data_IF_304041616510
#
_entry.id   IF_304041616510
#
_cell.length_a   1.000
_cell.length_b   1.000
_cell.length_c   1.000
_cell.angle_alpha   90.00
_cell.angle_beta   90.00
_cell.angle_gamma   90.00
#
_symmetry.space_group_name_H-M   'P 1'
#
loop_
_entity.id
_entity.type
_entity.pdbx_description
1 polymer ?
#
# COMPACT_ATOMS: atom_id res chain seq x y z
N UNK A 1 -9.90 27.32 7.21
CA UNK A 1 -8.45 26.94 6.96
C UNK A 1 -7.71 28.29 5.81
N UNK A 2 -6.67 28.19 5.75
CA UNK A 2 -5.96 28.97 5.22
C UNK A 2 -5.58 27.45 4.22
N UNK A 3 -5.28 27.99 2.42
CA UNK A 3 -4.96 27.12 1.78
C UNK A 3 -3.50 26.65 2.37
N UNK A 4 -2.72 27.64 2.76
CA UNK A 4 -1.49 27.17 2.65
C UNK A 4 -1.23 26.43 4.04
N UNK A 5 -1.89 26.12 5.14
CA UNK A 5 -2.24 25.71 6.56
C UNK A 5 -2.35 24.30 6.51
N UNK A 6 -3.81 23.89 5.08
CA UNK A 6 -3.97 22.80 5.03
C UNK A 6 -3.18 22.03 4.42
N UNK A 7 -2.42 22.32 3.22
CA UNK A 7 -1.45 21.83 2.63
C UNK A 7 -0.17 21.48 3.08
N UNK A 8 0.05 22.50 4.61
CA UNK A 8 0.50 22.62 5.30
C UNK A 8 1.05 21.23 6.51
N UNK A 9 -0.26 20.72 7.07
CA UNK A 9 -0.70 19.82 7.73
C UNK A 9 -0.74 18.99 6.75
N UNK A 10 -0.96 18.89 5.50
CA UNK A 10 -0.73 17.84 4.50
C UNK A 10 0.47 16.73 4.43
N UNK A 11 1.39 18.01 4.45
CA UNK A 11 2.67 17.07 4.38
C UNK A 11 3.24 16.70 5.66
N UNK A 12 2.91 17.45 6.80
CA UNK A 12 3.32 17.25 7.94
C UNK A 12 2.52 15.57 8.61
N UNK A 13 1.05 15.35 8.18
CA UNK A 13 1.31 14.18 8.76
C UNK A 13 1.32 13.26 7.49
N UNK A 14 2.60 13.10 6.54
CA UNK A 14 3.19 12.53 5.62
C UNK A 14 4.39 12.38 6.34
N UNK A 15 4.96 13.23 7.23
CA UNK A 15 5.99 13.21 7.42
C UNK A 15 6.51 12.30 9.08
N UNK A 16 5.22 12.41 9.65
CA UNK A 16 5.13 11.48 10.33
C UNK A 16 5.25 10.26 10.61
N UNK A 17 5.06 9.69 9.48
CA UNK A 17 4.98 8.17 9.07
C UNK A 17 6.67 7.44 8.64
N UNK A 18 6.56 6.36 9.44
CA UNK A 18 7.98 5.94 9.69
C UNK A 18 8.70 5.10 8.25
N UNK A 19 7.98 5.72 7.13
CA UNK A 19 8.81 5.41 6.11
C UNK A 19 9.18 6.70 5.56
N UNK A 20 8.73 7.99 5.66
CA UNK A 20 9.65 9.28 5.70
C UNK A 20 10.56 9.29 6.69
N UNK A 21 10.82 8.83 8.04
CA UNK A 21 11.86 8.53 8.52
C UNK A 21 12.75 8.15 8.17
N UNK A 22 12.83 6.77 7.95
CA UNK A 22 13.69 5.86 7.21
C UNK A 22 14.30 6.76 6.09
N UNK A 23 13.56 7.46 5.21
CA UNK A 23 13.83 8.01 3.58
C UNK A 23 14.72 8.99 4.41
N UNK A 24 14.21 9.62 5.60
CA UNK A 24 15.24 11.53 5.93
C UNK A 24 16.90 10.79 6.69
N UNK A 25 16.71 9.91 7.43
CA UNK A 25 18.12 8.46 7.68
C UNK A 25 18.52 8.35 6.84
N UNK A 26 18.19 8.07 5.98
CA UNK A 26 18.93 7.09 4.91
C UNK A 26 19.64 8.40 3.16
N UNK A 27 18.54 9.32 3.25
CA UNK A 27 18.66 10.17 1.91
C UNK A 27 18.92 11.43 2.40
N UNK A 28 19.56 11.52 3.29
CA UNK A 28 19.76 13.49 3.98
C UNK A 28 20.08 14.41 3.02
N UNK A 29 19.19 15.37 2.68
CA UNK A 29 19.28 16.65 1.78
C UNK A 29 20.13 16.63 1.05
N UNK A 30 21.69 16.73 1.43
CA UNK A 30 22.57 16.93 0.57
C UNK A 30 23.42 16.12 -0.56
N UNK A 31 23.12 15.15 0.04
CA UNK A 31 23.63 13.84 -0.61
C UNK A 31 22.37 13.13 -1.62
N UNK A 32 20.96 14.23 -1.82
CA UNK A 32 19.75 13.56 -2.94
C UNK A 32 20.50 14.23 -4.60
N UNK A 33 20.83 13.35 -4.87
CA UNK A 33 20.74 13.09 -6.59
C UNK A 33 19.34 12.93 -7.31
N UNK A 34 19.66 13.87 -8.51
CA UNK A 34 18.56 14.28 -9.34
C UNK A 34 18.00 13.37 -9.79
N UNK A 35 18.91 12.58 -10.57
CA UNK A 35 18.06 11.56 -11.28
C UNK A 35 17.42 10.60 -10.39
N UNK A 36 17.81 10.41 -9.22
CA UNK A 36 16.41 9.68 -8.61
C UNK A 36 15.26 10.50 -8.10
N UNK A 37 15.28 11.45 -8.32
CA UNK A 37 14.03 12.16 -7.65
C UNK A 37 12.86 11.80 -7.79
N UNK A 38 12.33 11.65 -8.82
CA UNK A 38 11.03 10.81 -9.66
C UNK A 38 11.24 9.47 -8.41
N UNK A 39 11.97 8.90 -8.21
CA UNK A 39 12.04 7.51 -7.63
C UNK A 39 11.99 7.41 -5.71
N UNK A 40 13.52 7.52 -5.50
CA UNK A 40 13.80 7.15 -4.24
C UNK A 40 14.33 8.16 -3.39
N UNK A 41 15.05 9.57 -4.44
CA UNK A 41 15.46 10.77 -3.71
C UNK A 41 13.92 11.94 -4.10
N UNK A 42 13.04 11.70 -3.21
CA UNK A 42 11.70 12.16 -3.08
C UNK A 42 11.77 13.93 -2.54
N UNK A 43 11.42 14.72 -3.34
CA UNK A 43 11.37 15.83 -2.90
C UNK A 43 10.38 16.10 -2.54
N UNK A 44 9.87 16.90 -0.93
CA UNK A 44 8.59 17.32 -0.54
C UNK A 44 7.76 18.49 -1.31
N UNK A 45 6.93 18.43 -1.88
CA UNK A 45 5.88 19.43 -2.46
C UNK A 45 6.23 21.12 -1.81
N UNK A 46 6.48 22.29 -2.42
CA UNK A 46 6.49 23.24 -1.68
C UNK A 46 5.10 24.02 -1.69
N UNK A 47 4.58 23.83 -0.58
CA UNK A 47 3.01 24.49 -0.28
C UNK A 47 2.27 25.75 -0.37
N UNK A 48 3.63 26.12 -0.68
CA UNK A 48 3.46 27.84 -0.83
C UNK A 48 3.04 28.46 -2.76
N UNK A 49 3.69 26.94 -3.31
CA UNK A 49 3.26 27.20 -4.68
C UNK A 49 2.27 27.63 -5.26
N UNK A 50 1.85 28.90 -5.91
CA UNK A 50 0.74 29.22 -6.50
C UNK A 50 -0.02 27.71 -7.86
N UNK A 51 -0.79 26.42 -7.32
CA UNK A 51 -1.35 25.84 -7.96
C UNK A 51 -2.56 25.46 -7.47
N UNK A 52 -3.30 25.24 -9.06
CA UNK A 52 -4.63 24.44 -8.41
C UNK A 52 -5.03 23.52 -7.69
N UNK A 53 -6.13 23.46 -7.14
CA UNK A 53 -6.28 22.22 -6.11
C UNK A 53 -5.96 20.74 -6.63
N UNK A 54 -6.14 20.25 -7.85
CA UNK A 54 -5.69 19.10 -8.44
C UNK A 54 -4.09 19.20 -9.19
N UNK A 55 -3.69 19.82 -9.18
CA UNK A 55 -2.12 20.65 -9.26
C UNK A 55 -1.58 19.64 -8.35
N UNK A 56 -1.51 20.27 -7.64
CA UNK A 56 -1.11 20.39 -5.75
C UNK A 56 -1.22 19.19 -5.44
N UNK A 57 -2.55 18.20 -5.56
CA UNK A 57 -3.14 16.83 -4.92
C UNK A 57 -2.35 15.90 -5.97
N UNK A 58 -2.23 15.94 -6.95
CA UNK A 58 -1.38 15.27 -7.81
C UNK A 58 0.01 15.10 -7.52
N UNK A 59 0.25 16.19 -6.95
CA UNK A 59 2.12 16.41 -6.62
C UNK A 59 1.88 15.66 -5.16
N UNK A 60 1.13 16.56 -4.45
CA UNK A 60 1.51 15.12 -2.95
C UNK A 60 1.31 14.16 -3.16
N UNK A 61 -0.27 13.61 -3.86
CA UNK A 61 -0.05 12.15 -3.87
C UNK A 61 1.06 11.10 -4.74
N UNK A 62 1.60 12.00 -5.83
CA UNK A 62 3.15 11.16 -6.36
C UNK A 62 4.13 11.42 -4.88
N UNK A 63 4.39 12.39 -4.55
CA UNK A 63 5.13 12.42 -3.53
C UNK A 63 5.04 11.54 -2.11
N UNK A 64 4.00 11.55 -1.39
CA UNK A 64 3.35 10.11 -0.91
C UNK A 64 3.95 8.99 -1.43
N UNK A 65 3.61 8.43 -2.86
CA UNK A 65 4.07 7.01 -3.24
C UNK A 65 5.36 6.97 -3.33
N UNK A 66 5.98 7.95 -3.32
CA UNK A 66 7.57 7.76 -3.58
C UNK A 66 7.82 7.73 -2.22
N UNK A 67 7.36 8.54 -1.02
CA UNK A 67 7.54 8.09 0.56
C UNK A 67 7.70 6.58 0.79
N UNK A 68 5.96 6.33 0.82
CA UNK A 68 6.12 4.82 0.89
C UNK A 68 6.91 3.97 0.33
N UNK A 69 7.29 3.96 -0.34
CA UNK A 69 8.58 3.03 -1.18
C UNK A 69 9.27 2.58 0.05
N UNK A 70 9.81 3.15 0.58
CA UNK A 70 10.72 3.31 1.99
C UNK A 70 9.83 2.21 3.33
N UNK A 71 8.60 2.03 3.42
CA UNK A 71 8.02 0.81 3.92
C UNK A 71 8.45 -0.39 3.88
N UNK A 72 9.00 -0.64 2.89
CA UNK A 72 9.32 -1.81 2.08
C UNK A 72 10.97 -2.20 2.35
N UNK A 73 11.66 -1.15 3.10
CA UNK A 73 13.11 -0.85 3.19
C UNK A 73 12.91 -1.99 4.91
N UNK A 74 13.51 -2.54 5.75
CA UNK A 74 14.15 -2.90 6.60
C UNK A 74 15.07 -1.96 7.64
N UNK A 75 15.10 -1.74 8.55
CA UNK A 75 16.02 -1.10 9.58
C UNK A 75 17.51 -1.53 8.95
N UNK A 76 17.95 -3.12 8.87
CA UNK A 76 19.40 -3.20 8.30
C UNK A 76 19.78 -3.13 7.34
N UNK A 77 18.59 -3.10 6.02
CA UNK A 77 18.90 -2.17 4.76
C UNK A 77 19.51 -0.69 5.30
N UNK A 78 18.68 -0.05 5.79
CA UNK A 78 19.02 1.54 5.59
C UNK A 78 20.27 1.64 6.04
N UNK A 79 20.89 0.96 7.23
CA UNK A 79 22.58 1.13 7.36
C UNK A 79 23.30 1.15 5.83
N UNK A 80 22.96 -0.11 5.04
CA UNK A 80 23.86 -0.32 3.67
C UNK A 80 23.36 0.42 2.89
N UNK A 81 22.29 0.82 2.73
CA UNK A 81 21.88 2.53 1.82
C UNK A 81 22.62 3.43 2.14
N UNK A 82 22.99 4.25 3.49
CA UNK A 82 23.53 5.00 3.40
C UNK A 82 25.01 5.54 3.53
N UNK A 83 25.35 3.86 3.40
CA UNK A 83 27.28 3.52 3.29
C UNK A 83 26.98 3.59 1.94
N UNK A 84 26.32 3.35 1.00
CA UNK A 84 26.03 3.57 -0.67
C UNK A 84 26.10 4.55 -1.24
N UNK A 85 25.12 5.69 -0.58
CA UNK A 85 25.18 7.09 -0.82
C UNK A 85 26.67 7.67 -0.58
N UNK A 86 27.03 7.44 1.01
CA UNK A 86 28.70 8.26 1.36
C UNK A 86 29.19 7.76 0.22
N UNK A 87 29.53 6.77 -0.12
CA UNK A 87 30.55 6.33 -1.63
C UNK A 87 30.37 6.09 -2.42
N UNK A 88 29.06 7.20 -2.61
CA UNK A 88 28.55 7.44 -3.92
C UNK A 88 28.01 6.25 -5.14
N UNK A 89 28.37 5.04 -4.61
CA UNK A 89 27.67 4.32 -5.15
C UNK A 89 25.82 4.06 -5.53
N UNK A 90 25.56 4.69 -6.09
CA UNK A 90 24.32 4.62 -6.72
C UNK A 90 23.91 3.80 -7.56
N UNK A 91 24.73 2.60 -7.86
CA UNK A 91 23.88 1.65 -8.87
C UNK A 91 23.64 0.55 -7.74
N UNK A 92 24.91 0.52 -6.85
CA UNK A 92 24.67 -0.35 -5.38
C UNK A 92 23.18 -0.17 -4.80
N UNK A 93 22.91 1.14 -4.43
CA UNK A 93 21.71 1.81 -3.77
C UNK A 93 20.68 1.36 -4.61
N UNK A 94 20.19 1.66 -5.88
CA UNK A 94 19.24 1.12 -6.29
C UNK A 94 18.96 0.10 -6.75
N UNK A 95 20.12 -0.63 -6.68
CA UNK A 95 20.05 -2.75 -6.67
C UNK A 95 19.28 -2.96 -5.27
N UNK A 96 19.90 -2.24 -4.25
CA UNK A 96 19.12 -2.83 -3.04
C UNK A 96 17.62 -2.33 -2.98
N UNK A 97 17.48 -1.21 -3.37
CA UNK A 97 15.98 -0.33 -3.11
C UNK A 97 15.28 -1.04 -3.79
N UNK A 98 15.36 -1.95 -5.22
CA UNK A 98 14.39 -2.02 -5.83
C UNK A 98 14.32 -3.92 -5.29
N UNK A 99 15.73 -4.61 -4.86
CA UNK A 99 15.69 -5.81 -4.44
C UNK A 99 14.73 -6.01 -3.10
N UNK A 100 14.50 -5.01 -2.68
CA UNK A 100 13.37 -4.76 -1.30
C UNK A 100 12.01 -4.91 -1.97
N UNK A 101 11.58 -4.76 -3.09
CA UNK A 101 10.33 -4.86 -3.46
C UNK A 101 10.00 -6.33 -3.80
N UNK A 102 10.80 -7.75 -3.56
CA UNK A 102 10.54 -8.63 -3.85
C UNK A 102 10.23 -9.24 -2.68
N UNK A 103 9.94 -8.94 -1.47
CA UNK A 103 9.09 -9.55 -0.59
C UNK A 103 8.07 -9.23 0.57
N UNK A 104 7.26 -9.99 0.55
CA UNK A 104 5.23 -9.45 1.13
C UNK A 104 4.84 -8.70 -0.54
N UNK A 105 4.35 -9.89 -0.92
CA UNK A 105 3.00 -9.62 -1.21
C UNK A 105 2.64 -10.22 -0.23
N UNK A 106 1.97 -9.03 0.47
CA UNK A 106 1.16 -9.37 1.54
C UNK A 106 0.24 -10.05 0.81
N UNK A 107 -0.42 -11.45 2.02
CA UNK A 107 -1.26 -12.48 1.20
C UNK A 107 -2.23 -11.59 1.01
N UNK A 108 -2.94 -10.96 -0.09
CA UNK A 108 -3.83 -10.48 -0.44
C UNK A 108 -4.99 -11.66 -0.52
N UNK A 109 -5.60 -11.71 0.37
CA UNK A 109 -6.70 -12.72 0.72
C UNK A 109 -7.55 -12.72 -0.28
N UNK A 110 -8.08 -11.53 -0.36
CA UNK A 110 -9.24 -10.93 -1.62
C UNK A 110 -8.82 -11.18 -3.07
N UNK A 111 -7.44 -10.67 -3.01
CA UNK A 111 -6.83 -11.01 -4.80
C UNK A 111 -6.93 -12.47 -5.42
N UNK A 112 -6.31 -13.51 -4.54
CA UNK A 112 -6.23 -14.79 -4.53
C UNK A 112 -7.59 -15.50 -4.36
N UNK A 113 -8.46 -15.00 -3.46
CA UNK A 113 -9.99 -15.67 -3.14
C UNK A 113 -10.87 -15.20 -4.75
N UNK A 114 -10.41 -14.21 -5.16
CA UNK A 114 -11.01 -13.86 -6.29
C UNK A 114 -10.75 -14.19 -7.35
N UNK A 115 -9.59 -14.98 -7.89
CA UNK A 115 -9.04 -15.58 -9.06
C UNK A 115 -9.91 -15.25 -10.42
N UNK A 116 -10.38 -14.23 -10.86
CA UNK A 116 -11.09 -13.93 -11.83
C UNK A 116 -10.67 -12.10 -12.62
N UNK A 117 -9.75 -11.56 -11.50
CA UNK A 117 -9.30 -10.65 -12.26
C UNK A 117 -8.34 -10.81 -13.20
N UNK A 118 -8.42 -11.10 -14.20
CA UNK A 118 -7.75 -10.74 -15.42
C UNK A 118 -7.62 -9.36 -15.65
N UNK A 119 -6.92 -8.68 -16.01
CA UNK A 119 -6.75 -7.21 -16.09
C UNK A 119 -8.21 -6.02 -16.55
N UNK A 120 -8.42 -6.54 -17.00
CA UNK A 120 -9.41 -6.17 -18.22
C UNK A 120 -11.10 -6.36 -17.71
N UNK A 121 -11.60 -6.81 -16.78
CA UNK A 121 -12.55 -6.55 -16.01
C UNK A 121 -12.87 -6.87 -14.60
N UNK A 122 -12.69 -5.29 -14.41
CA UNK A 122 -12.80 -5.23 -12.93
C UNK A 122 -14.61 -6.03 -12.47
N UNK A 123 -15.08 -6.73 -12.36
CA UNK A 123 -16.27 -6.82 -11.67
C UNK A 123 -16.15 -7.03 -10.08
N UNK A 124 -16.74 -6.53 -9.58
CA UNK A 124 -16.55 -6.26 -7.74
C UNK A 124 -17.68 -7.32 -7.10
N UNK A 125 -16.88 -8.36 -6.29
CA UNK A 125 -17.80 -9.32 -5.58
C UNK A 125 -18.76 -9.08 -4.87
N UNK A 126 -19.71 -9.36 -4.24
CA UNK A 126 -20.68 -9.10 -3.63
C UNK A 126 -20.77 -10.30 -2.43
N UNK A 127 -20.71 -10.38 -1.38
CA UNK A 127 -20.49 -11.47 -0.33
C UNK A 127 -22.03 -11.35 0.22
N UNK A 128 -22.72 -12.60 -0.03
CA UNK A 128 -24.32 -12.77 0.32
C UNK A 128 -23.97 -13.83 1.42
N UNK A 129 -24.00 -12.73 2.73
CA UNK A 129 -24.38 -13.51 3.88
C UNK A 129 -25.76 -14.71 4.08
N UNK A 130 -25.65 -15.99 4.49
CA UNK A 130 -26.59 -16.91 4.13
C UNK A 130 -28.12 -16.36 5.22
N UNK A 131 -27.73 -15.15 6.15
CA UNK A 131 -29.04 -14.47 6.80
C UNK A 131 -29.72 -13.08 5.66
N UNK A 132 -29.06 -12.97 4.95
CA UNK A 132 -29.32 -12.28 4.05
C UNK A 132 -30.61 -13.23 3.14
N UNK A 133 -31.56 -12.52 3.19
CA UNK A 133 -33.03 -13.37 2.41
C UNK A 133 -33.75 -12.39 1.06
N UNK A 134 -32.85 -11.41 0.28
CA UNK A 134 -32.98 -10.70 -0.53
C UNK A 134 -32.22 -11.64 -1.69
N UNK A 135 -32.83 -10.88 -3.28
CA UNK A 135 -31.83 -11.05 -3.94
C UNK A 135 -30.48 -9.71 -4.39
N UNK A 136 -29.50 -10.08 -4.43
CA UNK A 136 -28.38 -8.88 -4.71
C UNK A 136 -28.18 -9.14 -6.37
N UNK A 137 -28.80 -8.93 -7.40
CA UNK A 137 -28.76 -8.86 -8.90
C UNK A 137 -27.90 -7.12 -8.92
N UNK A 138 -26.92 -6.61 -8.99
CA UNK A 138 -26.16 -5.49 -9.47
C UNK A 138 -25.57 -5.75 -11.19
N UNK A 139 -25.94 -4.77 -11.43
CA UNK A 139 -25.27 -5.00 -13.33
C UNK A 139 -23.47 -4.67 -12.87
N UNK A 140 -23.04 -5.75 -13.51
CA UNK A 140 -21.35 -5.91 -12.70
C UNK A 140 -21.18 -6.08 -11.87
N UNK A 141 -21.55 -6.46 -10.97
CA UNK A 141 -21.81 -7.58 -9.83
C UNK A 141 -21.44 -8.96 -9.78
N UNK A 142 -20.55 -9.76 -9.12
CA UNK A 142 -20.71 -11.03 -9.07
C UNK A 142 -21.32 -11.33 -7.42
N UNK A 143 -22.36 -11.76 -6.91
CA UNK A 143 -22.55 -12.31 -5.96
C UNK A 143 -22.33 -13.61 -5.53
N UNK A 144 -21.66 -13.90 -4.58
CA UNK A 144 -20.95 -15.13 -4.11
C UNK A 144 -21.55 -14.96 -2.87
N UNK A 145 -22.25 -16.16 -2.54
CA UNK A 145 -23.47 -16.78 -1.27
C UNK A 145 -22.08 -17.81 -0.18
N UNK A 146 -22.87 -17.25 0.92
CA UNK A 146 -21.52 -17.65 2.05
C UNK A 146 -21.09 -18.90 2.03
N UNK A 147 -22.20 -20.30 1.37
CA UNK A 147 -21.43 -21.64 1.30
C UNK A 147 -20.35 -21.74 0.24
N UNK A 148 -20.58 -20.96 -0.57
CA UNK A 148 -19.21 -20.89 -1.87
C UNK A 148 -18.34 -20.28 -1.43
N UNK A 149 -18.12 -19.11 -0.21
CA UNK A 149 -17.14 -18.25 -0.31
C UNK A 149 -16.72 -18.81 0.81
N UNK A 150 -16.89 -19.83 2.01
CA UNK A 150 -15.99 -20.29 2.61
C UNK A 150 -15.65 -21.76 2.45
N UNK A 151 -15.79 -22.25 1.58
CA UNK A 151 -15.31 -23.55 0.37
C UNK A 151 -14.26 -22.89 -0.11
N UNK A 152 -13.93 -22.01 -1.18
CA UNK A 152 -13.40 -21.48 -1.74
C UNK A 152 -12.03 -20.81 -0.83
N UNK A 153 -12.50 -20.36 0.35
CA UNK A 153 -11.42 -19.56 1.48
C UNK A 153 -10.90 -20.50 2.32
N UNK A 154 -11.63 -21.93 2.80
CA UNK A 154 -10.69 -23.15 2.77
C UNK A 154 -9.85 -23.84 2.08
N UNK A 155 -9.93 -23.89 0.98
CA UNK A 155 -9.07 -24.55 -0.34
C UNK A 155 -8.32 -23.95 -0.84
N UNK A 156 -8.47 -22.41 -0.84
CA UNK A 156 -7.07 -21.41 -0.48
C UNK A 156 -5.71 -21.11 0.34
N UNK A 157 -6.75 -21.19 1.50
CA UNK A 157 -6.18 -20.69 2.82
C UNK A 157 -5.89 -21.89 3.98
N UNK A 158 -5.73 -23.18 3.40
CA UNK A 158 -5.44 -24.31 3.96
C UNK A 158 -3.40 -24.62 4.28
N UNK A 159 -3.12 -24.04 3.50
CA UNK A 159 -1.73 -23.64 3.26
C UNK A 159 -1.28 -22.23 4.30
N UNK A 160 -2.44 -21.56 4.65
CA UNK A 160 -1.61 -20.35 5.31
C UNK A 160 -1.52 -20.87 6.60
N UNK A 161 -1.03 -19.71 7.68
CA UNK A 161 -0.68 -20.10 9.09
C UNK A 161 -2.53 -19.89 9.54
N UNK A 162 -3.07 -20.83 10.39
CA UNK A 162 -3.78 -21.62 11.14
C UNK A 162 -4.74 -20.24 12.22
N UNK A 163 -4.11 -19.81 12.75
CA UNK A 163 -4.66 -19.16 13.45
C UNK A 163 -5.27 -17.04 12.56
N UNK A 164 -4.27 -17.20 11.29
CA UNK A 164 -4.56 -16.16 10.42
C UNK A 164 -6.33 -16.48 9.69
N UNK A 165 -5.88 -17.76 8.92
CA UNK A 165 -7.27 -18.44 9.02
C UNK A 165 -8.36 -18.38 9.82
N UNK A 166 -8.52 -18.78 11.12
CA UNK A 166 -9.26 -18.91 11.94
C UNK A 166 -9.65 -17.29 12.47
N UNK A 167 -9.06 -16.10 12.40
CA UNK A 167 -9.26 -14.88 12.69
C UNK A 167 -10.31 -14.40 11.11
N UNK A 168 -9.40 -14.49 10.01
CA UNK A 168 -10.50 -14.16 8.75
C UNK A 168 -11.40 -14.94 8.83
N UNK A 169 -11.72 -16.06 8.55
CA UNK A 169 -12.60 -16.99 8.77
C UNK A 169 -14.33 -16.19 9.56
N UNK A 170 -13.77 -15.90 11.18
CA UNK A 170 -14.23 -15.28 11.90
C UNK A 170 -15.29 -13.91 11.87
N UNK A 171 -14.51 -12.96 11.29
CA UNK A 171 -14.81 -12.13 10.11
C UNK A 171 -16.19 -12.08 9.63
N UNK A 172 -16.49 -13.39 8.82
CA UNK A 172 -17.36 -13.73 8.02
C UNK A 172 -18.54 -14.04 8.30
N UNK A 173 -17.69 -15.37 9.46
CA UNK A 173 -19.02 -16.37 10.16
C UNK A 173 -19.21 -16.05 11.40
N UNK A 174 -19.29 -14.55 11.90
CA UNK A 174 -19.08 -14.23 13.25
C UNK A 174 -20.94 -14.47 13.66
N UNK A 175 -21.61 -15.64 13.96
CA UNK A 175 -22.33 -15.73 14.68
C UNK A 175 -22.73 -15.30 16.10
N UNK A 176 -23.23 -13.97 15.49
CA UNK A 176 -23.50 -13.24 17.12
C UNK A 176 -24.69 -13.99 17.40
N UNK A 177 -24.67 -14.38 18.86
CA UNK A 177 -25.72 -14.47 19.85
C UNK A 177 -27.03 -15.09 19.72
N UNK A 178 -27.05 -16.81 20.16
CA UNK A 178 -27.92 -17.37 20.89
C UNK A 178 -27.28 -16.96 22.39
#
# INVERSE_FOLDING_TARGET
MDKNSSRLRAINLTKLQDSYRRYVRVVPRHLRVKELSDSWHSRTPDYRLNLTHSKWNKRLSNWRRLVHRWDRISDSQCDLLSDCLNRGDLEEFVSICEGSNKEKVDFDVCDHLLNQHTADLYYPIIYKPFWFKGDINSNGFQTVDETTFLTKSKQLLNTLDKPFYDNFISTYTNTRLS
#
